data_IF_109289286016
#
_entry.id   IF_109289286016
#
_cell.length_a   1.000
_cell.length_b   1.000
_cell.length_c   1.000
_cell.angle_alpha   90.00
_cell.angle_beta   90.00
_cell.angle_gamma   90.00
#
_symmetry.space_group_name_H-M   'P 1'
#
loop_
_entity.id
_entity.type
_entity.pdbx_description
1 polymer ?
#
# COMPACT_ATOMS: atom_id res chain seq x y z
N UNK A 1 -0.57 9.76 -7.88
CA UNK A 1 -0.70 8.47 -7.51
C UNK A 1 -1.05 7.79 -8.49
N UNK A 2 -0.43 6.21 -8.24
CA UNK A 2 -0.32 5.09 -9.10
C UNK A 2 -1.04 4.02 -8.61
N UNK A 3 -2.74 3.97 -9.42
CA UNK A 3 -3.03 3.41 -8.68
C UNK A 3 -3.64 2.08 -9.57
N UNK A 4 -4.22 1.03 -8.90
CA UNK A 4 -4.72 -0.59 -9.26
C UNK A 4 -5.68 -0.52 -9.48
N UNK A 5 -6.20 -1.35 -10.64
CA UNK A 5 -7.64 -1.35 -10.84
C UNK A 5 -8.02 -2.96 -10.13
N UNK A 6 -8.62 -3.15 -9.11
CA UNK A 6 -9.18 -4.69 -8.67
C UNK A 6 -9.43 -5.41 -9.92
N UNK A 7 -8.64 -7.16 -10.06
CA UNK A 7 -9.37 -7.20 -10.97
C UNK A 7 -11.03 -8.07 -10.60
N UNK A 8 -11.53 -8.67 -11.56
CA UNK A 8 -12.62 -9.48 -11.62
C UNK A 8 -12.66 -10.54 -10.47
N UNK A 9 -11.49 -11.35 -10.60
CA UNK A 9 -11.17 -12.12 -9.99
C UNK A 9 -11.27 -12.60 -8.51
N UNK A 10 -10.76 -10.75 -8.20
CA UNK A 10 -10.89 -10.74 -6.74
C UNK A 10 -12.15 -11.35 -5.71
N UNK A 11 -12.11 -11.39 -4.04
CA UNK A 11 -13.15 -11.99 -3.76
C UNK A 11 -14.10 -9.89 -3.27
N UNK A 12 -13.34 -9.20 -3.07
CA UNK A 12 -13.64 -7.82 -2.72
C UNK A 12 -13.24 -6.62 -3.15
N UNK A 13 -14.31 -5.90 -3.23
CA UNK A 13 -14.08 -4.35 -3.86
C UNK A 13 -13.58 -4.64 -5.90
N UNK A 14 -13.55 -5.43 -6.26
CA UNK A 14 -14.12 -5.48 -7.76
C UNK A 14 -14.16 -4.26 -8.28
N UNK A 15 -13.56 -4.62 -9.77
CA UNK A 15 -13.49 -3.05 -10.30
C UNK A 15 -13.25 -1.79 -9.65
N UNK A 16 -13.17 -1.33 -8.34
CA UNK A 16 -12.50 -0.52 -7.90
C UNK A 16 -10.61 -0.29 -8.28
N UNK A 17 -10.57 0.82 -7.49
CA UNK A 17 -9.04 1.27 -7.91
C UNK A 17 -8.87 1.45 -6.25
N UNK A 18 -7.28 0.87 -6.09
CA UNK A 18 -6.71 0.97 -5.00
C UNK A 18 -5.02 1.06 -5.26
N UNK A 19 -4.30 1.81 -4.41
CA UNK A 19 -3.41 1.73 -4.49
C UNK A 19 -2.63 0.35 -3.84
N UNK A 20 -1.11 0.55 -3.95
CA UNK A 20 -0.34 -0.97 -3.37
C UNK A 20 -0.86 -1.43 -2.11
N UNK A 21 -1.36 -2.47 -2.04
CA UNK A 21 -1.66 -3.35 -0.47
C UNK A 21 -1.77 -4.09 -0.05
N UNK A 22 -1.46 -4.76 0.97
CA UNK A 22 -1.71 -6.11 1.54
C UNK A 22 -1.77 -6.00 3.19
N UNK A 23 -1.66 -7.71 3.57
CA UNK A 23 -1.69 -7.79 5.00
C UNK A 23 -0.65 -8.28 5.56
N UNK A 24 0.66 -7.51 5.59
CA UNK A 24 1.24 -8.40 6.61
C UNK A 24 1.46 -9.42 7.13
N UNK A 25 2.06 -10.54 7.38
CA UNK A 25 1.91 -11.49 8.25
C UNK A 25 3.22 -11.98 9.81
N UNK A 26 2.64 -11.79 10.79
CA UNK A 26 3.48 -11.92 11.56
C UNK A 26 4.56 -12.81 11.84
N UNK A 27 4.63 -13.72 10.74
CA UNK A 27 6.02 -14.47 10.74
C UNK A 27 7.00 -13.97 10.03
N UNK A 28 6.48 -13.24 9.09
CA UNK A 28 7.36 -11.82 8.57
C UNK A 28 8.75 -11.54 9.56
N UNK A 29 8.12 -11.18 10.19
CA UNK A 29 8.35 -10.35 11.62
C UNK A 29 9.11 -11.61 12.61
N UNK A 30 9.24 -13.18 12.66
CA UNK A 30 9.63 -13.26 13.31
C UNK A 30 8.50 -13.75 14.39
N UNK A 31 7.54 -13.32 14.84
CA UNK A 31 6.90 -13.21 16.12
C UNK A 31 5.70 -14.29 15.46
N UNK A 32 5.79 -15.55 16.21
CA UNK A 32 4.97 -16.74 16.02
C UNK A 32 4.26 -16.75 17.46
N UNK A 33 4.63 -16.59 18.39
CA UNK A 33 3.67 -16.40 19.43
C UNK A 33 4.05 -14.91 20.19
N UNK A 34 2.25 -15.11 21.58
CA UNK A 34 2.80 -14.09 22.43
C UNK A 34 3.89 -14.15 23.46
N UNK A 35 3.92 -13.00 23.32
CA UNK A 35 5.02 -12.80 24.22
C UNK A 35 4.95 -13.01 25.67
N UNK A 36 6.36 -13.58 26.34
CA UNK A 36 5.88 -14.15 27.85
C UNK A 36 5.75 -13.04 28.18
N UNK A 37 7.14 -12.16 28.31
CA UNK A 37 7.33 -10.89 29.06
C UNK A 37 7.31 -9.74 28.53
N UNK A 38 7.45 -8.55 29.30
CA UNK A 38 7.54 -7.35 28.52
C UNK A 38 8.66 -6.80 27.93
N UNK A 39 9.84 -7.69 28.54
CA UNK A 39 11.15 -7.58 27.48
C UNK A 39 10.71 -7.78 26.15
N UNK A 40 10.20 -9.52 26.16
CA UNK A 40 9.86 -9.90 24.58
C UNK A 40 8.88 -9.21 23.90
N UNK A 41 7.83 -8.31 24.51
CA UNK A 41 6.79 -7.58 23.87
C UNK A 41 7.65 -6.95 23.29
N UNK A 42 8.58 -5.96 23.90
CA UNK A 42 9.23 -5.19 22.91
C UNK A 42 10.00 -4.72 22.08
N UNK A 43 10.79 -6.28 22.24
CA UNK A 43 11.63 -6.97 21.23
C UNK A 43 10.49 -7.48 20.07
N UNK A 44 9.50 -7.58 20.01
CA UNK A 44 8.48 -8.48 19.11
C UNK A 44 7.67 -6.87 18.58
N UNK A 45 7.57 -5.75 19.63
CA UNK A 45 7.02 -5.04 18.83
C UNK A 45 7.81 -4.07 17.74
N UNK A 46 8.99 -4.03 17.94
CA UNK A 46 10.09 -3.32 17.20
C UNK A 46 10.35 -4.06 15.78
N UNK A 47 10.42 -5.62 16.11
CA UNK A 47 10.05 -5.90 14.57
C UNK A 47 9.24 -6.04 13.93
N UNK A 48 8.18 -6.01 15.01
CA UNK A 48 6.41 -5.79 13.89
C UNK A 48 6.89 -4.51 13.39
N UNK A 49 6.88 -3.65 13.83
CA UNK A 49 7.18 -2.35 13.18
C UNK A 49 7.94 -2.02 12.12
N UNK A 50 9.53 -2.97 11.95
CA UNK A 50 10.12 -3.39 10.96
C UNK A 50 9.67 -3.87 10.09
N UNK A 51 8.85 -5.04 10.01
CA UNK A 51 7.98 -5.31 9.38
C UNK A 51 6.72 -4.61 8.38
N UNK A 52 6.23 -3.54 9.23
CA UNK A 52 5.19 -2.91 8.86
C UNK A 52 5.64 -2.03 7.84
N UNK A 53 6.88 -1.48 7.93
CA UNK A 53 7.21 -0.61 7.00
C UNK A 53 8.09 -0.82 5.40
N UNK A 54 8.85 -2.93 5.87
CA UNK A 54 9.03 -3.49 5.25
C UNK A 54 8.08 -3.59 3.67
N UNK A 55 6.85 -4.51 4.75
CA UNK A 55 6.38 -5.14 3.73
C UNK A 55 5.27 -4.05 2.85
N UNK A 56 4.83 -2.42 3.18
CA UNK A 56 4.85 -1.54 1.83
C UNK A 56 5.50 -1.41 0.94
N UNK A 57 6.99 -1.43 1.48
CA UNK A 57 7.93 -1.63 -0.50
C UNK A 57 7.66 -2.89 -0.84
N UNK A 58 7.51 -4.12 -0.13
CA UNK A 58 7.09 -5.11 -0.93
C UNK A 58 6.13 -5.38 -1.63
N UNK A 59 5.18 -5.11 -1.00
CA UNK A 59 4.11 -4.72 -1.84
C UNK A 59 3.32 -3.95 -3.18
N UNK A 60 4.37 -2.51 -2.91
CA UNK A 60 4.59 -1.98 -3.53
C UNK A 60 5.23 -2.64 -5.20
N UNK A 61 6.65 -3.41 -4.50
CA UNK A 61 7.38 -4.13 -5.61
C UNK A 61 6.36 -5.44 -6.60
N UNK A 62 5.73 -6.34 -5.60
CA UNK A 62 4.72 -7.20 -5.68
C UNK A 62 3.76 -6.81 -6.70
N UNK A 63 2.78 -5.55 -6.69
CA UNK A 63 1.84 -5.66 -7.52
C UNK A 63 2.23 -4.43 -8.15
N UNK A 64 3.55 -3.78 -8.53
CA UNK A 64 3.52 -2.66 -9.66
C UNK A 64 4.68 -2.77 -10.46
N UNK A 65 6.08 -4.28 -9.77
CA UNK A 65 6.91 -4.48 -10.18
C UNK A 65 8.53 -2.87 -10.38
N UNK A 66 8.21 -2.32 -9.65
CA UNK A 66 8.87 -1.13 -9.34
C UNK A 66 10.21 -1.30 -8.42
N UNK A 67 11.41 -1.53 -8.85
CA UNK A 67 12.06 -2.05 -8.01
C UNK A 67 12.22 -1.10 -7.01
N UNK A 68 12.93 -1.57 -6.01
CA UNK A 68 12.75 -1.55 -4.43
C UNK A 68 13.84 -0.33 -4.56
N UNK A 69 14.86 -0.47 -4.59
CA UNK A 69 15.92 0.68 -4.77
C UNK A 69 15.53 1.73 -5.48
N UNK A 70 14.19 2.04 -6.09
CA UNK A 70 13.78 2.97 -6.54
C UNK A 70 12.34 3.88 -5.68
N UNK A 71 12.43 2.82 -4.76
CA UNK A 71 11.45 3.74 -3.65
C UNK A 71 12.16 4.44 -2.66
N UNK A 72 11.03 5.59 -1.64
CA UNK A 72 11.71 5.95 -1.11
C UNK A 72 10.83 4.91 0.36
N UNK A 73 11.73 5.37 1.50
CA UNK A 73 11.46 4.67 2.45
C UNK A 73 9.98 5.35 2.68
N UNK A 74 9.18 4.60 3.20
CA UNK A 74 8.05 4.91 3.47
C UNK A 74 7.34 5.90 4.45
N UNK A 75 6.52 6.29 4.62
CA UNK A 75 6.25 7.36 5.86
C UNK A 75 4.59 6.86 5.90
N UNK A 76 4.62 6.76 7.56
CA UNK A 76 3.49 6.44 7.91
C UNK A 76 2.38 7.98 8.44
N UNK A 77 1.19 8.34 7.10
CA UNK A 77 0.70 9.37 6.89
C UNK A 77 -0.71 9.45 7.91
N UNK A 78 -1.31 7.77 8.42
CA UNK A 78 -2.38 8.04 9.34
C UNK A 78 -2.91 6.49 9.10
N UNK A 79 -4.21 6.54 10.03
CA UNK A 79 -4.94 5.16 9.70
C UNK A 79 -6.73 5.62 9.60
N UNK A 80 -6.77 4.23 9.22
CA UNK A 80 -8.49 4.16 9.29
C UNK A 80 -8.67 3.16 10.11
N UNK A 81 -10.08 2.95 9.85
CA UNK A 81 -11.05 2.28 10.66
C UNK A 81 -12.24 1.77 9.15
N UNK A 82 -12.39 0.86 8.69
CA UNK A 82 -13.47 0.24 8.00
C UNK A 82 -14.98 -0.10 8.44
N UNK A 83 -15.82 0.07 8.13
CA UNK A 83 -16.93 -0.38 8.79
C UNK A 83 -17.17 -1.72 9.48
N UNK A 84 -16.46 -2.73 9.51
CA UNK A 84 -15.84 -3.97 9.93
C UNK A 84 -15.15 -3.60 11.29
N UNK A 85 -14.40 -2.62 11.28
CA UNK A 85 -13.99 -2.19 12.64
C UNK A 85 -12.35 -2.67 12.24
N UNK A 86 -12.27 -3.30 11.04
CA UNK A 86 -10.74 -3.62 10.52
C UNK A 86 -10.02 -2.11 10.75
N UNK A 87 -8.78 -2.39 11.28
CA UNK A 87 -7.86 -1.40 11.33
C UNK A 87 -7.16 -1.27 9.73
N UNK A 88 -6.13 -0.25 9.04
CA UNK A 88 -5.39 -0.04 8.02
C UNK A 88 -4.59 0.78 8.11
N UNK A 89 -2.83 0.78 7.98
CA UNK A 89 -2.39 1.95 8.11
C UNK A 89 -2.25 2.23 6.88
N UNK A 90 -1.90 3.67 6.92
CA UNK A 90 -1.69 4.44 5.50
C UNK A 90 -0.45 5.12 5.18
N UNK A 91 0.38 4.50 4.24
CA UNK A 91 1.36 4.81 4.07
C UNK A 91 1.88 5.51 3.03
N UNK A 92 2.75 6.60 2.55
CA UNK A 92 3.12 7.46 1.66
C UNK A 92 4.49 7.02 1.14
N UNK A 93 4.70 6.19 -0.25
CA UNK A 93 6.34 6.46 -0.72
C UNK A 93 6.14 6.41 -1.98
N UNK A 94 7.71 7.16 -2.48
CA UNK A 94 7.45 7.94 -3.69
C UNK A 94 8.31 7.07 -4.59
N UNK A 95 8.53 6.88 -5.86
CA UNK A 95 9.68 6.39 -6.76
C UNK A 95 10.16 7.55 -7.74
N UNK A 96 11.30 7.26 -8.20
CA UNK A 96 12.15 7.96 -8.79
C UNK A 96 11.32 7.64 -10.00
N UNK A 97 11.29 6.97 -10.68
CA UNK A 97 10.05 6.50 -11.89
C UNK A 97 9.20 7.22 -12.39
N UNK A 98 9.44 7.75 -13.59
CA UNK A 98 8.30 8.54 -14.54
C UNK A 98 7.08 7.37 -14.73
N UNK A 99 5.86 8.14 -15.63
CA UNK A 99 4.63 7.06 -15.46
C UNK A 99 5.16 6.14 -16.46
N UNK A 100 5.64 6.33 -17.79
CA UNK A 100 6.31 5.73 -18.47
C UNK A 100 7.06 4.55 -18.07
N UNK A 101 8.26 4.95 -17.10
CA UNK A 101 9.05 3.76 -15.94
C UNK A 101 7.73 2.61 -15.72
N UNK A 102 7.47 3.67 -14.50
CA UNK A 102 6.21 2.90 -13.74
C UNK A 102 5.13 1.37 -14.74
N UNK A 103 4.95 2.32 -16.27
CA UNK A 103 3.92 1.11 -16.72
C UNK A 103 4.92 0.24 -17.24
N UNK A 104 6.42 0.41 -17.92
CA UNK A 104 7.01 -0.39 -18.56
C UNK A 104 7.47 -1.75 -17.53
N UNK A 105 7.66 -1.01 -16.00
CA UNK A 105 7.59 -1.89 -14.61
C UNK A 105 6.63 -3.04 -14.79
N UNK A 106 5.56 -2.31 -14.55
CA UNK A 106 4.36 -3.20 -14.15
C UNK A 106 3.93 -3.98 -15.94
N UNK A 107 3.81 -3.92 -17.00
CA UNK A 107 4.13 -4.42 -18.28
C UNK A 107 5.07 -5.47 -17.94
N UNK A 108 6.04 -5.88 -17.34
CA UNK A 108 7.24 -6.82 -17.43
C UNK A 108 6.74 -7.75 -17.01
N UNK A 109 5.05 -7.54 -16.01
CA UNK A 109 4.53 -8.71 -14.68
C UNK A 109 5.01 -8.56 -13.63
N UNK A 110 3.99 -8.16 -12.41
CA UNK A 110 4.47 -7.98 -11.37
C UNK A 110 4.18 -9.32 -10.59
N UNK A 111 4.66 -9.76 -9.67
CA UNK A 111 4.38 -11.12 -8.99
C UNK A 111 3.04 -11.43 -8.77
N UNK A 112 2.06 -10.47 -8.58
CA UNK A 112 1.04 -10.71 -8.05
C UNK A 112 -0.19 -9.79 -8.97
N UNK A 113 0.51 -9.70 -9.97
CA UNK A 113 -0.66 -9.00 -11.39
C UNK A 113 -1.90 -9.66 -11.69
N UNK A 114 -1.92 -10.78 -10.92
CA UNK A 114 -3.46 -10.89 -11.15
C UNK A 114 -4.34 -10.68 -10.55
N UNK A 115 -4.34 -9.61 -9.46
CA UNK A 115 -5.27 -8.93 -8.39
C UNK A 115 -5.40 -7.49 -8.85
N UNK A 116 -4.96 -7.29 -9.45
CA UNK A 116 -5.24 -5.72 -10.70
C UNK A 116 -5.02 -6.69 -12.51
N UNK A 117 -5.98 -5.79 -13.30
CA UNK A 117 -6.14 -5.53 -14.44
C UNK A 117 -5.36 -4.25 -15.37
N UNK A 118 -5.38 -3.05 -14.70
CA UNK A 118 -5.29 -1.92 -15.08
C UNK A 118 -4.89 -0.87 -14.14
N UNK A 119 -3.47 -0.07 -14.41
CA UNK A 119 -3.03 0.83 -14.35
C UNK A 119 -3.73 2.29 -14.39
N UNK A 120 -3.80 2.63 -12.83
CA UNK A 120 -4.13 4.61 -13.32
C UNK A 120 -3.44 5.15 -12.67
N UNK A 121 -2.85 6.49 -13.56
CA UNK A 121 -2.09 7.76 -12.96
C UNK A 121 -3.09 8.76 -12.64
N UNK A 122 -2.79 9.55 -11.55
CA UNK A 122 -3.72 10.38 -11.18
C UNK A 122 -2.69 11.71 -10.93
N UNK A 123 -2.59 13.06 -10.96
CA UNK A 123 -1.80 14.35 -10.81
C UNK A 123 -2.51 14.50 -9.51
N UNK A 124 -0.92 15.03 -9.03
CA UNK A 124 -1.58 15.84 -7.39
C UNK A 124 -2.64 16.53 -7.00
N UNK A 125 -2.75 17.27 -8.82
CA UNK A 125 -4.18 18.53 -8.74
C UNK A 125 -5.50 17.78 -8.45
N UNK A 126 -5.85 16.44 -9.63
CA UNK A 126 -6.80 15.73 -9.19
C UNK A 126 -7.17 14.60 -8.18
N UNK A 127 -6.29 14.46 -7.49
CA UNK A 127 -6.37 13.98 -6.05
C UNK A 127 -7.81 14.46 -5.16
N UNK A 128 -7.97 15.28 -5.00
CA UNK A 128 -9.41 15.79 -4.74
C UNK A 128 -10.45 15.57 -4.84
N UNK A 129 -10.50 15.23 -6.30
CA UNK A 129 -11.43 14.90 -7.14
C UNK A 129 -11.36 13.92 -8.60
N UNK A 130 -10.98 12.58 -7.93
CA UNK A 130 -10.86 11.19 -8.81
C UNK A 130 -12.09 10.57 -9.33
N UNK A 131 -12.02 10.73 -10.46
CA UNK A 131 -13.23 10.41 -11.65
C UNK A 131 -13.51 9.26 -12.13
N UNK A 132 -13.07 8.60 -11.11
CA UNK A 132 -13.53 6.73 -10.90
C UNK A 132 -13.55 6.28 -9.44
N UNK A 133 -14.29 5.23 -9.51
CA UNK A 133 -14.35 4.78 -7.99
C UNK A 133 -12.79 4.41 -7.19
N UNK A 134 -12.89 4.64 -5.97
CA UNK A 134 -12.22 4.19 -5.17
C UNK A 134 -12.18 3.42 -3.73
N UNK A 135 -11.58 2.50 -3.63
CA UNK A 135 -11.60 1.56 -2.59
C UNK A 135 -11.93 2.55 -1.30
N UNK A 136 -12.13 1.85 0.03
CA UNK A 136 -12.28 3.10 1.25
C UNK A 136 -10.90 3.12 2.08
N UNK A 137 -10.14 2.33 1.49
CA UNK A 137 -8.73 2.64 2.14
C UNK A 137 -7.63 3.32 1.50
N UNK A 138 -8.10 3.37 0.13
CA UNK A 138 -7.11 4.08 -1.23
C UNK A 138 -7.55 5.70 -0.83
N UNK A 139 -8.95 6.07 -0.72
CA UNK A 139 -9.92 7.03 -0.55
C UNK A 139 -9.43 7.88 0.99
N UNK A 140 -9.02 6.75 1.89
CA UNK A 140 -8.15 7.34 3.41
C UNK A 140 -7.28 7.61 2.81
N UNK A 141 -6.86 6.74 2.46
CA UNK A 141 -4.97 7.37 1.83
C UNK A 141 -5.13 8.77 1.98
N UNK A 142 -5.47 9.10 0.12
CA UNK A 142 -5.62 10.00 -0.37
C UNK A 142 -5.63 11.38 0.80
N UNK A 143 -7.17 11.25 1.46
CA UNK A 143 -7.00 12.18 2.33
C UNK A 143 -6.22 12.72 3.39
N UNK A 144 -5.96 11.65 4.28
CA UNK A 144 -4.45 11.59 4.71
C UNK A 144 -3.27 12.42 4.04
N UNK A 145 -2.85 11.96 2.75
CA UNK A 145 -2.21 12.74 1.86
C UNK A 145 -2.44 14.35 1.83
N UNK A 146 -3.44 14.88 1.28
CA UNK A 146 -3.37 15.81 1.25
C UNK A 146 -3.73 16.79 2.14
N UNK A 147 -3.89 16.51 3.84
CA UNK A 147 -3.74 16.99 4.70
C UNK A 147 -2.13 17.24 5.01
N UNK A 148 -1.67 16.03 5.26
CA UNK A 148 0.36 16.75 5.53
C UNK A 148 0.84 16.95 4.33
N UNK A 149 0.19 17.15 3.13
CA UNK A 149 0.73 17.51 2.62
C UNK A 149 0.32 19.69 1.75
N UNK A 150 -0.83 19.76 2.87
CA UNK A 150 -1.29 21.07 2.75
C UNK A 150 -2.24 21.34 1.94
N UNK A 151 -2.88 21.01 1.70
CA UNK A 151 -3.84 20.47 0.12
C UNK A 151 -4.97 20.62 0.21
#
# INVERSE_FOLDING_TARGET
AVLLRRSAAVATHSGLYNGPSGHPEPRDASIEAHAGSESEGGAAAARAADELFASVLKEVHEETNVPLALLSQPLLIGAMEDEARKPDLLFLTRTTLDVQGVKAAYARGASEGWESDRLAFVSTDELADVGFPLTPVTSAAIACYLLVAGR
#
